data_IF_286353827726
#
_entry.id   IF_286353827726
#
_cell.length_a   1.000
_cell.length_b   1.000
_cell.length_c   1.000
_cell.angle_alpha   90.00
_cell.angle_beta   90.00
_cell.angle_gamma   90.00
#
_symmetry.space_group_name_H-M   'P 1'
#
loop_
_entity.id
_entity.type
_entity.pdbx_description
1 polymer ?
#
# COMPACT_ATOMS: atom_id res chain seq x y z
N UNK A 1 -11.56 36.59 -5.75
CA UNK A 1 -11.98 35.66 -6.86
C UNK A 1 -10.93 35.09 -8.06
N UNK A 2 -10.41 36.12 -8.10
CA UNK A 2 -9.34 35.63 -9.57
C UNK A 2 -8.34 34.32 -9.16
N UNK A 3 -8.10 33.70 -7.87
CA UNK A 3 -7.24 32.37 -7.13
C UNK A 3 -7.84 31.03 -7.15
N UNK A 4 -9.67 31.61 -7.77
CA UNK A 4 -9.91 29.95 -7.41
C UNK A 4 -9.96 29.36 -8.72
N UNK A 5 -10.24 29.99 -9.62
CA UNK A 5 -10.48 29.23 -11.15
C UNK A 5 -9.41 28.86 -11.54
N UNK A 6 -7.87 28.90 -10.83
CA UNK A 6 -6.44 28.29 -11.11
C UNK A 6 -6.64 27.05 -10.85
N UNK A 7 -7.41 26.80 -9.34
CA UNK A 7 -7.04 25.59 -9.02
C UNK A 7 -8.08 24.31 -9.88
N UNK A 8 -9.20 24.89 -10.33
CA UNK A 8 -10.44 24.26 -10.59
C UNK A 8 -10.08 23.76 -12.43
N UNK A 9 -9.34 24.81 -13.02
CA UNK A 9 -8.26 24.04 -14.18
C UNK A 9 -7.28 22.94 -14.08
N UNK A 10 -6.47 22.92 -12.77
CA UNK A 10 -6.05 21.89 -12.89
C UNK A 10 -6.15 20.52 -12.81
N UNK A 11 -7.33 20.44 -12.39
CA UNK A 11 -8.12 18.97 -12.15
C UNK A 11 -8.54 18.64 -13.20
N UNK A 12 -8.62 19.77 -14.52
CA UNK A 12 -9.58 19.50 -15.01
C UNK A 12 -8.44 18.64 -16.44
N UNK A 13 -7.55 18.75 -16.02
CA UNK A 13 -6.38 17.74 -16.66
C UNK A 13 -6.10 16.84 -16.61
N UNK A 14 -6.63 16.24 -15.54
CA UNK A 14 -6.25 14.72 -14.34
C UNK A 14 -7.33 13.55 -15.10
N UNK A 15 -8.41 14.61 -15.98
CA UNK A 15 -9.87 13.94 -16.36
C UNK A 15 -9.72 12.73 -17.69
N UNK A 16 -8.90 12.82 -18.19
CA UNK A 16 -8.46 11.77 -19.23
C UNK A 16 -7.78 10.59 -19.02
N UNK A 17 -7.72 10.11 -18.09
CA UNK A 17 -7.70 8.66 -17.52
C UNK A 17 -8.27 7.37 -17.67
N UNK A 18 -7.56 6.97 -18.47
CA UNK A 18 -8.40 5.73 -18.96
C UNK A 18 -9.19 4.74 -18.01
N UNK A 19 -10.93 5.02 -17.71
CA UNK A 19 -11.20 4.50 -16.46
C UNK A 19 -10.76 2.77 -16.39
N UNK A 20 -11.15 2.10 -17.92
CA UNK A 20 -10.68 0.82 -17.71
C UNK A 20 -9.89 0.35 -17.51
N UNK A 21 -8.09 1.15 -17.72
CA UNK A 21 -7.03 1.00 -17.69
C UNK A 21 -6.86 0.94 -15.74
N UNK A 22 -7.62 1.76 -15.35
CA UNK A 22 -7.49 2.36 -14.07
C UNK A 22 -8.09 1.25 -12.93
N UNK A 23 -9.52 0.51 -13.88
CA UNK A 23 -10.02 -0.51 -13.20
C UNK A 23 -9.46 -1.63 -13.60
N UNK A 24 -8.89 -2.05 -14.06
CA UNK A 24 -7.65 -3.08 -14.45
C UNK A 24 -6.61 -3.49 -13.69
N UNK A 25 -5.58 -1.93 -13.82
CA UNK A 25 -4.58 -1.96 -12.12
C UNK A 25 -5.05 -1.57 -11.32
N UNK A 26 -6.11 -1.59 -10.66
CA UNK A 26 -6.44 -1.22 -9.59
C UNK A 26 -7.63 -3.12 -9.07
N UNK A 27 -7.89 -4.07 -9.74
CA UNK A 27 -7.88 -5.12 -9.57
C UNK A 27 -6.98 -6.10 -9.58
N UNK A 28 -5.74 -6.02 -10.39
CA UNK A 28 -4.69 -6.19 -10.11
C UNK A 28 -3.28 -6.55 -8.84
N UNK A 29 -4.08 -5.02 -8.60
CA UNK A 29 -3.08 -4.69 -7.03
C UNK A 29 -3.67 -5.18 -6.12
N UNK A 30 -5.20 -5.57 -6.10
CA UNK A 30 -6.12 -5.82 -5.12
C UNK A 30 -5.61 -7.67 -4.31
N UNK A 31 -5.83 -7.97 -6.13
CA UNK A 31 -5.02 -9.70 -5.98
C UNK A 31 -4.06 -9.85 -5.56
N UNK A 32 -2.80 -8.71 -5.84
CA UNK A 32 -1.24 -8.68 -5.30
C UNK A 32 -1.12 -8.60 -3.66
N UNK A 33 -1.56 -7.30 -3.00
CA UNK A 33 -1.74 -7.14 -1.73
C UNK A 33 -2.72 -8.80 -1.21
N UNK A 34 -3.64 -9.20 -1.54
CA UNK A 34 -3.98 -10.29 -1.13
C UNK A 34 -3.25 -11.48 -1.47
N UNK A 35 -2.87 -11.73 -2.19
CA UNK A 35 -1.95 -13.22 -2.12
C UNK A 35 -0.65 -12.25 -1.14
N UNK A 36 0.22 -11.40 -1.02
CA UNK A 36 1.10 -11.11 0.03
C UNK A 36 0.26 -10.75 0.84
N UNK A 37 -0.36 -10.53 2.05
CA UNK A 37 -1.13 -10.78 2.97
C UNK A 37 -1.25 -12.38 3.08
N UNK A 38 -1.70 -12.84 2.68
CA UNK A 38 -2.19 -14.30 3.12
C UNK A 38 -1.13 -15.56 2.91
N UNK A 39 0.24 -14.76 2.29
CA UNK A 39 1.29 -15.70 2.05
C UNK A 39 2.59 -15.01 2.66
N UNK A 40 2.48 -14.98 3.93
CA UNK A 40 4.08 -14.75 5.09
C UNK A 40 5.50 -15.51 4.43
N UNK A 41 6.23 -15.36 4.50
CA UNK A 41 7.51 -15.95 3.96
C UNK A 41 7.71 -17.19 4.45
N UNK A 42 7.09 -17.12 6.13
CA UNK A 42 7.30 -18.40 7.25
C UNK A 42 5.68 -18.11 7.63
N UNK A 43 5.42 -19.28 7.89
CA UNK A 43 3.65 -19.36 8.73
C UNK A 43 3.96 -20.14 9.85
N UNK A 44 2.68 -19.39 11.05
CA UNK A 44 3.61 -20.14 11.78
C UNK A 44 2.85 -21.81 11.81
N UNK A 45 3.65 -22.38 12.90
CA UNK A 45 3.51 -23.73 13.19
C UNK A 45 4.42 -23.85 14.31
N UNK A 46 3.85 -25.00 15.20
CA UNK A 46 4.46 -25.49 16.42
C UNK A 46 5.76 -25.79 16.50
N UNK A 47 6.43 -26.40 15.19
CA UNK A 47 7.90 -26.35 15.28
C UNK A 47 8.38 -25.34 14.41
N UNK A 48 7.66 -24.22 14.03
CA UNK A 48 8.34 -23.34 13.45
C UNK A 48 8.73 -21.80 14.79
N UNK A 49 7.90 -21.92 15.36
CA UNK A 49 7.59 -21.87 16.70
C UNK A 49 8.52 -21.20 17.47
N UNK A 50 9.29 -23.24 17.71
CA UNK A 50 10.19 -23.62 18.75
C UNK A 50 11.92 -22.88 17.84
N UNK A 51 12.00 -22.65 16.51
CA UNK A 51 12.98 -22.20 15.87
C UNK A 51 13.08 -20.88 16.13
N UNK A 52 11.93 -19.82 16.02
CA UNK A 52 11.70 -18.62 16.17
C UNK A 52 12.30 -18.22 17.82
N UNK A 53 11.89 -18.66 18.81
CA UNK A 53 12.54 -19.03 19.76
C UNK A 53 13.73 -19.18 20.48
N UNK A 54 14.42 -19.92 19.34
CA UNK A 54 15.37 -20.38 19.47
C UNK A 54 16.54 -19.60 18.54
N UNK A 55 16.01 -18.55 18.44
CA UNK A 55 16.85 -17.55 17.34
C UNK A 55 17.07 -18.14 15.90
N UNK A 56 17.09 -19.45 15.11
CA UNK A 56 17.21 -19.72 13.99
C UNK A 56 16.67 -19.13 13.02
N UNK A 57 15.24 -18.97 13.32
CA UNK A 57 14.39 -18.39 12.27
C UNK A 57 13.54 -16.94 12.44
N UNK A 58 13.07 -16.41 11.62
CA UNK A 58 12.90 -15.05 11.90
C UNK A 58 11.27 -14.65 11.11
N UNK A 59 9.95 -14.39 11.34
CA UNK A 59 8.91 -14.02 10.99
C UNK A 59 9.56 -12.86 9.89
N UNK A 60 9.01 -12.77 8.56
CA UNK A 60 8.92 -11.47 7.67
C UNK A 60 7.78 -10.68 8.41
N UNK A 61 8.57 -9.32 8.21
CA UNK A 61 7.07 -8.40 8.67
C UNK A 61 5.92 -8.80 7.60
N UNK A 62 4.61 -8.38 8.28
CA UNK A 62 3.42 -8.32 7.51
C UNK A 62 3.70 -6.87 6.47
N UNK A 63 3.19 -7.76 5.13
CA UNK A 63 3.11 -6.79 4.12
C UNK A 63 2.00 -5.78 4.28
N UNK A 64 2.21 -4.37 3.87
CA UNK A 64 1.97 -3.17 4.34
C UNK A 64 1.26 -3.14 3.04
N UNK A 65 0.05 -2.49 3.01
CA UNK A 65 -0.51 -2.41 1.40
C UNK A 65 -0.20 -0.59 1.31
N UNK A 66 -0.13 -0.96 0.01
CA UNK A 66 -0.12 0.83 -0.88
C UNK A 66 -0.30 2.04 -0.02
N UNK A 67 -1.55 1.70 0.25
CA UNK A 67 -2.78 2.88 0.64
C UNK A 67 -2.24 3.46 2.51
N UNK A 68 -1.83 2.06 2.98
CA UNK A 68 -1.35 2.81 4.42
C UNK A 68 -0.03 3.18 4.44
N UNK A 69 0.96 2.71 3.36
CA UNK A 69 1.90 2.99 3.09
C UNK A 69 2.19 4.54 2.20
N UNK A 70 1.25 4.90 1.77
CA UNK A 70 0.49 6.19 1.07
C UNK A 70 0.35 7.23 2.26
N UNK A 71 -0.80 6.67 3.21
CA UNK A 71 -0.86 7.25 4.31
C UNK A 71 -0.04 7.83 5.37
N UNK A 72 1.06 6.46 5.77
CA UNK A 72 2.13 6.89 6.44
C UNK A 72 2.97 8.42 5.92
N UNK A 73 3.48 8.15 4.58
CA UNK A 73 3.81 9.02 4.03
C UNK A 73 3.69 10.22 4.03
N UNK A 74 1.82 10.55 3.81
CA UNK A 74 1.81 11.74 4.36
C UNK A 74 1.89 12.15 5.52
N UNK A 75 1.65 11.48 6.62
CA UNK A 75 1.82 11.63 7.84
C UNK A 75 2.89 12.27 8.43
N UNK A 76 4.02 11.89 7.47
CA UNK A 76 5.52 11.88 8.26
C UNK A 76 5.54 13.08 7.34
N UNK A 77 5.21 13.73 6.25
CA UNK A 77 5.35 14.65 5.09
C UNK A 77 5.20 15.99 6.60
N UNK A 78 3.35 15.81 6.79
CA UNK A 78 2.61 16.93 7.88
C UNK A 78 3.53 17.20 9.32
N UNK A 79 4.34 16.67 9.58
CA UNK A 79 4.89 16.51 10.73
C UNK A 79 6.50 17.36 10.43
N UNK A 80 6.74 16.78 9.57
CA UNK A 80 7.93 17.49 9.12
C UNK A 80 7.90 19.19 8.76
N UNK A 81 6.73 19.69 8.96
CA UNK A 81 6.25 21.19 8.43
C UNK A 81 5.79 21.67 9.85
#
# INVERSE_FOLDING_TARGET
MKKLALVLGVLSLVACTDQKVVNYNTARLDNIETYLSNNKAVKPSENIDKLVEEGKVEYTEEYLSLEKEAEKWQRERVQQQ
#
